data_IF_581432034053
#
_entry.id   IF_581432034053
#
_cell.length_a   1.000
_cell.length_b   1.000
_cell.length_c   1.000
_cell.angle_alpha   90.00
_cell.angle_beta   90.00
_cell.angle_gamma   90.00
#
_symmetry.space_group_name_H-M   'P 1'
#
loop_
_entity.id
_entity.type
_entity.pdbx_description
1 polymer ?
#
# COMPACT_ATOMS: atom_id res chain seq x y z
N UNK A 1 -6.77 -1.75 13.95
CA UNK A 1 -5.85 -3.32 14.41
C UNK A 1 -6.03 -3.79 15.51
N UNK A 2 -6.68 -3.51 16.83
CA UNK A 2 -7.03 -3.95 18.65
C UNK A 2 -8.12 -4.21 18.39
N UNK A 3 -9.61 -3.72 17.70
CA UNK A 3 -10.50 -3.98 17.43
C UNK A 3 -10.71 -4.92 16.20
N UNK A 4 -9.89 -5.56 15.51
CA UNK A 4 -10.26 -6.40 14.37
C UNK A 4 -9.49 -7.73 15.36
N UNK A 5 -8.46 -7.47 16.32
CA UNK A 5 -8.18 -8.57 16.86
C UNK A 5 -8.60 -9.00 17.56
N UNK A 6 -9.29 -8.16 18.24
CA UNK A 6 -11.00 -8.61 19.29
C UNK A 6 -12.22 -9.68 18.66
N UNK A 7 -12.15 -9.19 17.45
CA UNK A 7 -12.99 -10.07 16.36
C UNK A 7 -12.72 -11.07 15.87
N UNK A 8 -11.19 -11.82 16.02
CA UNK A 8 -11.03 -12.84 15.72
C UNK A 8 -10.80 -13.66 16.55
N UNK A 9 -10.06 -13.25 17.78
CA UNK A 9 -10.12 -13.87 18.99
C UNK A 9 -11.19 -14.72 19.69
N UNK A 10 -12.48 -14.15 18.97
CA UNK A 10 -13.86 -14.65 19.92
C UNK A 10 -14.91 -14.88 18.92
N UNK A 11 -14.74 -15.59 17.98
CA UNK A 11 -15.35 -16.90 16.85
C UNK A 11 -16.99 -16.42 17.32
N UNK A 12 -17.45 -17.26 18.61
CA UNK A 12 -18.37 -17.26 18.65
C UNK A 12 -19.22 -16.23 19.45
N UNK A 13 -18.47 -15.06 20.05
CA UNK A 13 -19.56 -13.37 20.10
C UNK A 13 -19.62 -12.92 18.80
N UNK A 14 -19.05 -12.79 17.53
CA UNK A 14 -19.27 -11.97 16.76
C UNK A 14 -20.59 -12.34 15.99
N UNK A 15 -21.10 -11.53 15.69
CA UNK A 15 -22.50 -10.92 14.72
C UNK A 15 -21.81 -11.69 13.43
N UNK A 16 -22.14 -12.82 12.93
CA UNK A 16 -21.47 -12.95 11.23
C UNK A 16 -22.54 -11.62 10.58
N UNK A 17 -23.60 -11.56 10.71
CA UNK A 17 -23.89 -10.31 10.09
C UNK A 17 -23.25 -8.72 9.55
N UNK A 18 -22.72 -8.90 10.62
CA UNK A 18 -21.91 -7.55 11.04
C UNK A 18 -20.82 -7.85 9.92
N UNK A 19 -19.62 -8.98 10.63
CA UNK A 19 -18.64 -9.42 8.98
C UNK A 19 -19.17 -9.85 7.55
N UNK A 20 -20.58 -9.80 7.42
CA UNK A 20 -20.98 -9.77 6.47
C UNK A 20 -21.19 -8.69 5.30
N UNK A 21 -21.51 -7.65 6.18
CA UNK A 21 -21.87 -5.94 5.64
C UNK A 21 -20.55 -5.56 5.27
N UNK A 22 -19.54 -6.02 6.10
CA UNK A 22 -18.16 -5.60 6.24
C UNK A 22 -17.18 -6.26 4.72
N UNK A 23 -16.73 -5.54 3.91
CA UNK A 23 -15.92 -5.84 2.64
C UNK A 23 -14.87 -7.02 2.94
N UNK A 24 -14.90 -7.42 4.19
CA UNK A 24 -14.01 -8.60 4.52
C UNK A 24 -14.95 -9.78 4.42
N UNK A 25 -15.83 -9.70 2.91
CA UNK A 25 -16.63 -10.96 2.71
C UNK A 25 -15.41 -11.80 2.03
N UNK A 26 -14.60 -11.47 1.32
CA UNK A 26 -13.56 -12.58 1.46
C UNK A 26 -13.03 -13.43 2.49
N UNK A 27 -12.80 -12.95 3.61
CA UNK A 27 -12.47 -14.32 4.56
C UNK A 27 -13.65 -14.61 4.66
N UNK A 28 -14.78 -14.25 4.75
CA UNK A 28 -16.26 -14.84 5.56
C UNK A 28 -16.33 -15.76 3.95
N UNK A 29 -16.03 -15.62 2.97
CA UNK A 29 -17.00 -16.03 1.79
C UNK A 29 -15.61 -17.41 1.48
N UNK A 30 -14.85 -17.25 2.11
CA UNK A 30 -13.25 -18.55 1.69
C UNK A 30 -13.82 -19.22 3.20
N UNK A 31 -14.08 -18.77 4.28
CA UNK A 31 -14.90 -19.59 5.23
C UNK A 31 -15.83 -20.58 5.15
N UNK A 32 -16.83 -19.69 4.59
CA UNK A 32 -18.22 -20.27 3.87
C UNK A 32 -18.09 -21.66 2.87
N UNK A 33 -17.50 -20.95 2.27
CA UNK A 33 -17.05 -21.78 0.53
C UNK A 33 -15.77 -22.21 0.56
N UNK A 34 -14.96 -23.40 1.22
CA UNK A 34 -14.06 -23.51 1.45
C UNK A 34 -13.19 -24.11 -0.13
N UNK A 35 -13.35 -23.34 -1.05
CA UNK A 35 -12.85 -23.94 -2.42
C UNK A 35 -14.00 -24.75 -3.23
N UNK A 36 -15.20 -25.38 -2.03
CA UNK A 36 -15.92 -26.01 -2.46
C UNK A 36 -17.35 -25.55 -3.73
N UNK A 37 -17.06 -24.41 -3.22
CA UNK A 37 -18.65 -23.63 -4.02
C UNK A 37 -17.85 -23.31 -5.30
N UNK A 38 -16.88 -23.27 -5.41
CA UNK A 38 -16.20 -22.50 -6.72
C UNK A 38 -15.94 -21.38 -7.01
N UNK A 39 -14.99 -21.11 -7.57
CA UNK A 39 -15.02 -19.05 -7.88
C UNK A 39 -16.33 -18.24 -8.43
N UNK A 40 -16.29 -17.28 -7.70
CA UNK A 40 -17.61 -16.60 -7.86
C UNK A 40 -17.90 -15.96 -9.87
N UNK A 41 -19.30 -16.18 -9.63
CA UNK A 41 -19.68 -15.46 -11.07
C UNK A 41 -18.79 -14.62 -11.31
N UNK A 42 -18.65 -14.20 -12.70
CA UNK A 42 -17.90 -13.03 -12.93
C UNK A 42 -16.32 -13.07 -12.84
N UNK A 43 -15.47 -13.97 -12.55
CA UNK A 43 -14.33 -14.14 -12.20
C UNK A 43 -13.49 -14.94 -12.70
N UNK A 44 -12.44 -15.17 -13.03
CA UNK A 44 -11.56 -16.12 -14.01
C UNK A 44 -10.90 -16.78 -12.70
N UNK A 45 -10.62 -16.49 -11.66
CA UNK A 45 -10.02 -17.02 -10.23
C UNK A 45 -9.95 -16.13 -8.58
N UNK A 46 -9.74 -16.97 -7.73
CA UNK A 46 -10.10 -16.21 -6.39
C UNK A 46 -9.46 -15.10 -6.45
N UNK A 47 -8.00 -14.56 -6.74
CA UNK A 47 -7.28 -14.04 -6.99
C UNK A 47 -7.55 -12.96 -7.82
N UNK A 48 -8.56 -12.63 -8.92
CA UNK A 48 -9.11 -11.63 -9.69
C UNK A 48 -10.27 -11.37 -8.65
N UNK A 49 -11.30 -12.17 -8.39
CA UNK A 49 -12.10 -11.96 -7.58
C UNK A 49 -11.50 -11.24 -6.32
N UNK A 50 -10.99 -11.43 -5.27
CA UNK A 50 -9.93 -10.73 -4.15
C UNK A 50 -9.69 -9.45 -4.55
N UNK A 51 -9.05 -9.01 -5.59
CA UNK A 51 -8.48 -8.08 -6.48
C UNK A 51 -9.42 -7.00 -6.57
N UNK A 52 -10.72 -7.37 -7.05
CA UNK A 52 -11.95 -6.97 -7.39
C UNK A 52 -12.56 -6.13 -5.75
N UNK A 53 -12.73 -7.16 -4.83
CA UNK A 53 -13.19 -7.03 -3.20
C UNK A 53 -12.38 -5.97 -3.00
N UNK A 54 -10.97 -5.61 -2.67
CA UNK A 54 -10.45 -4.58 -2.39
C UNK A 54 -10.78 -3.41 -3.03
N UNK A 55 -10.12 -3.64 -4.46
CA UNK A 55 -10.60 -2.51 -5.26
C UNK A 55 -12.16 -1.60 -4.79
N UNK A 56 -13.12 -3.01 -4.90
CA UNK A 56 -14.68 -2.63 -4.68
C UNK A 56 -14.25 -1.41 -3.25
N UNK A 57 -13.81 -1.72 -2.04
CA UNK A 57 -13.79 -1.69 -0.90
C UNK A 57 -13.02 0.02 -0.82
N UNK A 58 -12.16 0.45 -1.91
CA UNK A 58 -11.34 1.51 -1.76
C UNK A 58 -12.15 2.02 -2.59
N UNK A 59 -12.54 1.98 -3.95
CA UNK A 59 -13.92 2.69 -4.88
C UNK A 59 -14.72 3.25 -3.82
N UNK A 60 -15.62 2.07 -2.60
CA UNK A 60 -16.68 3.11 -2.24
C UNK A 60 -16.17 3.84 -0.91
N UNK A 61 -15.05 3.99 -0.31
CA UNK A 61 -14.51 4.80 0.78
C UNK A 61 -13.94 6.36 -0.06
N UNK A 62 -13.69 5.86 -1.80
CA UNK A 62 -13.14 7.31 -2.05
C UNK A 62 -14.99 7.91 -2.74
N UNK A 63 -15.97 7.40 -3.05
CA UNK A 63 -17.08 7.95 -3.26
C UNK A 63 -18.09 8.07 -2.17
N UNK A 64 -17.45 7.92 -0.69
CA UNK A 64 -18.41 8.32 0.67
C UNK A 64 -17.30 9.53 0.75
N UNK A 65 -16.59 9.72 0.55
CA UNK A 65 -15.45 11.06 1.30
C UNK A 65 -15.92 11.76 0.19
N UNK A 66 -15.84 11.97 -0.86
CA UNK A 66 -16.14 12.93 -2.56
C UNK A 66 -17.44 12.96 -1.90
N UNK A 67 -18.46 12.60 -1.79
CA UNK A 67 -19.79 12.89 -1.20
C UNK A 67 -20.33 13.68 0.07
N UNK A 68 -19.28 13.40 0.75
CA UNK A 68 -19.38 13.96 2.21
C UNK A 68 -18.36 15.07 2.02
N UNK A 69 -17.10 15.12 1.97
CA UNK A 69 -15.78 15.97 2.22
C UNK A 69 -14.58 16.19 1.07
N UNK A 70 -15.55 16.29 0.21
CA UNK A 70 -14.62 16.27 -1.14
C UNK A 70 -13.10 17.26 -0.96
N UNK A 71 -13.37 17.46 -0.25
CA UNK A 71 -11.77 18.34 0.37
C UNK A 71 -10.89 17.65 1.01
N UNK A 72 -11.14 16.29 1.71
CA UNK A 72 -10.25 15.14 2.13
C UNK A 72 -9.55 14.17 1.16
N UNK A 73 -8.59 14.27 1.20
CA UNK A 73 -7.56 13.59 0.25
C UNK A 73 -7.20 12.02 0.70
N UNK A 74 -7.56 11.39 -0.12
CA UNK A 74 -7.36 9.78 0.63
C UNK A 74 -6.09 9.37 0.12
N UNK A 75 -4.77 8.81 0.61
CA UNK A 75 -4.01 8.00 0.62
C UNK A 75 -3.69 6.76 0.84
N UNK A 76 -2.77 6.28 0.10
CA UNK A 76 -3.01 4.63 0.55
C UNK A 76 -1.46 4.09 0.76
N UNK A 77 -0.99 3.45 1.48
CA UNK A 77 0.12 3.00 1.91
C UNK A 77 0.10 1.19 1.77
N UNK A 78 0.10 1.36 -0.05
CA UNK A 78 0.47 0.08 -0.30
C UNK A 78 1.90 -0.65 -0.09
N UNK A 79 1.73 -2.11 -0.70
CA UNK A 79 3.38 -2.80 -0.67
C UNK A 79 4.22 -2.26 -1.57
N UNK A 80 5.90 -2.03 -0.90
CA UNK A 80 6.80 -1.66 -2.11
C UNK A 80 6.64 -1.99 -3.17
N UNK A 81 6.41 -3.32 -3.26
CA UNK A 81 6.29 -3.83 -4.91
C UNK A 81 5.33 -4.11 -5.22
N UNK A 82 4.45 -3.67 -6.42
CA UNK A 82 3.60 -3.41 -6.88
C UNK A 82 3.28 -5.21 -7.73
N UNK A 83 4.04 -5.58 -8.82
CA UNK A 83 4.16 -6.49 -9.56
C UNK A 83 5.99 -7.24 -9.34
N UNK A 84 6.59 -6.57 -9.06
CA UNK A 84 8.04 -7.07 -9.14
C UNK A 84 8.18 -8.86 -8.83
N UNK A 85 8.79 -9.58 -9.38
CA UNK A 85 8.90 -10.81 -8.68
C UNK A 85 7.75 -11.51 -9.34
N UNK A 86 6.70 -11.41 -10.18
CA UNK A 86 5.42 -11.92 -10.47
C UNK A 86 5.04 -12.76 -9.58
N UNK A 87 3.42 -13.47 -9.98
CA UNK A 87 3.18 -14.85 -9.42
C UNK A 87 3.78 -15.76 -8.37
N UNK A 88 4.37 -15.81 -8.73
CA UNK A 88 5.41 -17.20 -8.03
C UNK A 88 6.45 -16.47 -7.22
N UNK A 89 6.94 -15.58 -7.07
CA UNK A 89 7.90 -14.50 -6.63
C UNK A 89 7.94 -14.16 -5.37
N UNK A 90 8.58 -12.77 -4.68
CA UNK A 90 8.54 -11.94 -3.95
C UNK A 90 7.44 -11.79 -3.14
N UNK A 91 7.25 -11.02 -2.05
CA UNK A 91 6.08 -10.56 -1.76
C UNK A 91 5.59 -9.20 -2.28
N UNK A 92 4.50 -8.78 -2.85
CA UNK A 92 4.16 -8.35 -3.97
C UNK A 92 2.76 -7.74 -3.38
N UNK A 93 2.60 -6.30 -3.84
CA UNK A 93 0.85 -6.00 -3.66
C UNK A 93 -0.07 -6.90 -4.45
N UNK A 94 -0.02 -7.35 -5.82
CA UNK A 94 -0.87 -7.19 -6.39
C UNK A 94 -1.04 -9.10 -6.25
N UNK A 95 0.15 -9.56 -5.94
CA UNK A 95 -0.07 -11.01 -6.30
C UNK A 95 -0.74 -11.55 -5.08
N UNK A 96 0.39 -11.11 -4.36
CA UNK A 96 -0.04 -11.77 -2.58
C UNK A 96 -0.79 -11.03 -1.68
N UNK A 97 -0.84 -10.11 -1.51
CA UNK A 97 -2.31 -8.89 -0.92
C UNK A 97 -3.63 -8.85 -1.47
N UNK A 98 -3.36 -8.82 -2.76
CA UNK A 98 -4.41 -8.08 -3.77
C UNK A 98 -4.98 -7.13 -3.89
N UNK A 99 -4.21 -6.08 -3.63
CA UNK A 99 -3.52 -4.64 -3.70
C UNK A 99 -3.43 -4.49 -5.12
N UNK A 100 -4.29 -4.12 -6.06
CA UNK A 100 -4.09 -3.51 -7.15
C UNK A 100 -4.19 -1.73 -7.11
N UNK A 101 -3.10 -1.11 -6.17
CA UNK A 101 -2.53 0.55 -6.18
C UNK A 101 -2.48 0.95 -7.22
N UNK A 102 -1.79 0.35 -8.28
CA UNK A 102 -1.76 0.91 -9.59
C UNK A 102 -3.42 1.63 -10.35
N UNK A 103 -4.14 0.70 -10.35
CA UNK A 103 -5.37 0.82 -10.97
C UNK A 103 -6.42 1.95 -9.70
N UNK A 104 -5.91 1.64 -8.56
CA UNK A 104 -6.40 2.55 -7.12
C UNK A 104 -6.22 3.99 -7.90
N UNK A 105 -4.70 4.40 -8.32
CA UNK A 105 -4.04 5.60 -8.46
C UNK A 105 -4.33 5.97 -10.06
N UNK A 106 -4.52 5.32 -11.02
CA UNK A 106 -4.80 5.67 -12.23
C UNK A 106 -6.07 6.21 -12.12
N UNK A 107 -7.40 5.50 -11.75
CA UNK A 107 -8.52 5.41 -11.88
C UNK A 107 -9.19 6.51 -10.66
N UNK A 108 -8.51 7.43 -9.79
CA UNK A 108 -8.55 8.26 -8.73
C UNK A 108 -8.90 7.76 -7.59
N UNK A 109 -9.20 6.60 -7.44
CA UNK A 109 -10.08 6.03 -5.91
C UNK A 109 -9.13 6.97 -4.65
N UNK A 110 -7.72 7.18 -5.03
CA UNK A 110 -6.85 8.04 -4.09
C UNK A 110 -5.99 9.04 -4.83
N UNK A 111 -5.96 10.09 -4.07
CA UNK A 111 -5.22 10.95 -4.17
C UNK A 111 -3.58 11.09 -4.31
N UNK A 112 -3.10 10.22 -3.63
CA UNK A 112 -1.89 9.59 -3.30
C UNK A 112 -1.19 8.56 -2.91
N UNK A 113 -0.43 7.87 -3.74
CA UNK A 113 -0.06 6.52 -3.58
C UNK A 113 1.15 6.90 -2.54
N UNK A 114 1.66 5.98 -1.32
CA UNK A 114 3.00 5.78 -0.84
C UNK A 114 3.06 4.20 -0.49
N UNK A 115 3.66 3.95 -1.30
CA UNK A 115 3.93 2.41 -1.20
C UNK A 115 5.41 2.06 -0.14
N UNK A 116 5.06 1.30 1.08
CA UNK A 116 5.91 0.83 1.96
C UNK A 116 7.31 0.48 1.26
N UNK A 117 8.24 1.34 1.07
CA UNK A 117 9.01 0.66 0.22
C UNK A 117 10.35 0.23 1.13
N UNK A 118 10.37 -1.04 2.64
CA UNK A 118 10.38 -1.07 3.48
C UNK A 118 11.93 -2.38 3.05
N UNK A 119 12.08 -2.41 1.99
CA UNK A 119 13.06 -3.90 1.58
C UNK A 119 14.04 -3.03 1.02
N UNK A 120 14.46 -1.58 0.56
CA UNK A 120 15.22 -1.20 0.07
C UNK A 120 16.00 -0.11 1.17
N UNK A 121 17.26 -0.39 1.34
CA UNK A 121 18.27 0.46 1.76
C UNK A 121 19.28 1.51 1.15
N UNK A 122 19.27 1.60 -0.18
CA UNK A 122 20.05 1.81 -1.28
C UNK A 122 18.93 2.69 -2.50
N UNK A 123 19.99 4.32 -2.15
CA UNK A 123 19.07 4.67 -3.62
C UNK A 123 19.30 4.38 -5.10
N UNK A 124 20.28 3.46 -5.18
CA UNK A 124 20.22 2.63 -6.64
C UNK A 124 18.93 1.54 -6.11
N UNK A 125 18.77 1.26 -5.15
CA UNK A 125 17.37 -0.01 -4.94
C UNK A 125 16.36 0.80 -5.06
N UNK A 126 16.42 1.89 -4.66
CA UNK A 126 14.88 2.88 -4.94
C UNK A 126 14.64 2.77 -6.21
N UNK A 127 15.93 3.62 -6.75
CA UNK A 127 15.48 4.19 -8.29
C UNK A 127 15.43 2.97 -9.19
N UNK A 128 15.93 1.64 -9.14
CA UNK A 128 15.43 1.10 -9.79
C UNK A 128 13.82 0.07 -9.63
N UNK A 129 13.44 0.13 -8.26
CA UNK A 129 11.97 -0.45 -8.02
C UNK A 129 10.69 1.06 -8.51
N UNK A 130 11.30 1.86 -8.33
CA UNK A 130 10.66 3.31 -9.07
C UNK A 130 10.42 3.39 -10.22
N UNK A 131 11.47 2.87 -11.52
CA UNK A 131 11.27 2.81 -12.52
C UNK A 131 10.88 1.58 -13.45
N UNK A 132 11.47 0.40 -12.31
CA UNK A 132 11.26 -0.84 -13.21
C UNK A 132 9.66 -1.52 -12.91
N UNK A 133 9.13 -1.38 -11.59
CA UNK A 133 7.89 -1.69 -11.32
C UNK A 133 6.39 -0.64 -11.21
N UNK A 134 6.79 0.41 -10.65
CA UNK A 134 5.99 1.28 -10.40
C UNK A 134 5.69 2.19 -11.57
N UNK A 135 6.96 2.97 -12.39
CA UNK A 135 6.29 3.78 -13.34
C UNK A 135 5.56 3.75 -14.77
N UNK A 136 6.13 2.15 -14.95
CA UNK A 136 5.13 1.75 -16.37
C UNK A 136 3.53 1.30 -15.52
N UNK A 137 3.38 1.32 -14.67
CA UNK A 137 2.19 0.82 -14.33
C UNK A 137 1.47 2.16 -13.47
N UNK A 138 1.85 3.06 -13.17
CA UNK A 138 0.92 4.04 -12.50
C UNK A 138 1.28 5.85 -13.61
N UNK A 139 1.44 5.57 -15.05
CA UNK A 139 1.90 6.40 -16.34
C UNK A 139 0.51 7.66 -15.79
N UNK A 140 -1.00 7.22 -15.97
CA UNK A 140 -1.80 7.52 -15.81
C UNK A 140 -2.57 8.88 -14.75
N UNK A 141 -1.83 7.74 -13.88
CA UNK A 141 -2.37 8.94 -12.41
C UNK A 141 -1.13 9.90 -11.91
N UNK A 142 0.24 9.72 -12.53
CA UNK A 142 0.83 10.74 -12.61
C UNK A 142 0.44 12.09 -13.78
N UNK A 143 0.08 11.77 -15.21
CA UNK A 143 -0.17 12.40 -16.06
C UNK A 143 -1.32 13.09 -15.37
N UNK A 144 -2.41 12.72 -14.54
CA UNK A 144 -3.44 13.20 -13.64
C UNK A 144 -2.99 14.26 -12.87
N UNK A 145 -1.89 14.56 -12.32
CA UNK A 145 -1.44 14.91 -11.14
C UNK A 145 -1.54 15.06 -9.69
N UNK A 146 -1.35 13.39 -9.94
CA UNK A 146 -1.64 12.69 -8.79
C UNK A 146 -0.59 12.58 -7.87
N UNK A 147 -0.53 12.22 -6.75
CA UNK A 147 0.77 12.24 -6.21
C UNK A 147 1.70 11.31 -5.64
N UNK A 148 2.80 10.72 -5.71
CA UNK A 148 3.51 9.90 -4.99
C UNK A 148 4.80 9.93 -4.59
N UNK A 149 4.42 9.31 -3.45
CA UNK A 149 5.99 9.27 -2.39
C UNK A 149 6.15 8.23 -2.21
N UNK A 150 7.49 8.40 -1.84
CA UNK A 150 8.25 7.26 -1.24
C UNK A 150 8.21 6.74 0.26
N UNK A 151 7.75 5.55 0.45
CA UNK A 151 7.73 5.18 1.78
C UNK A 151 9.10 4.00 2.37
N UNK A 152 10.40 5.36 3.08
CA UNK A 152 11.26 4.49 3.36
C UNK A 152 11.13 4.22 5.10
N UNK A 153 11.99 2.55 5.46
CA UNK A 153 11.50 2.48 6.81
C UNK A 153 12.27 2.56 7.36
N UNK A 154 12.64 3.46 8.20
CA UNK A 154 14.09 4.87 9.27
C UNK A 154 15.19 3.60 9.62
N UNK A 155 14.00 2.44 10.24
CA UNK A 155 14.73 1.53 10.90
C UNK A 155 15.56 0.67 10.19
N UNK A 156 15.73 0.27 8.95
CA UNK A 156 16.44 -0.68 8.54
C UNK A 156 17.68 0.41 7.67
N UNK A 157 17.62 1.64 7.92
CA UNK A 157 18.85 3.11 7.80
C UNK A 157 19.55 2.52 8.82
N UNK A 158 19.00 2.49 9.99
CA UNK A 158 19.24 3.32 11.26
C UNK A 158 20.32 1.82 12.05
N UNK A 159 20.68 1.07 11.67
CA UNK A 159 20.98 0.05 12.93
C UNK A 159 21.91 0.17 13.19
N UNK A 160 23.02 1.60 12.72
CA UNK A 160 23.86 2.03 13.48
C UNK A 160 23.73 3.51 13.79
N UNK A 161 22.66 4.27 13.50
CA UNK A 161 21.92 5.89 13.87
C UNK A 161 22.52 6.73 13.02
N UNK A 162 22.77 6.13 11.76
CA UNK A 162 23.58 6.93 10.47
C UNK A 162 22.61 7.77 9.48
N UNK A 163 22.44 8.55 10.07
CA UNK A 163 21.57 9.73 8.75
C UNK A 163 22.14 9.43 7.26
N UNK A 164 23.24 9.65 7.16
CA UNK A 164 23.82 9.30 5.41
C UNK A 164 23.11 8.67 4.72
N UNK A 165 22.71 7.47 5.44
CA UNK A 165 21.94 6.75 4.45
C UNK A 165 20.28 7.09 3.92
N UNK A 166 19.87 7.48 4.96
CA UNK A 166 18.37 8.65 4.43
C UNK A 166 18.84 9.54 3.49
N UNK A 167 19.73 10.26 3.53
CA UNK A 167 20.37 11.52 2.80
C UNK A 167 20.74 10.65 1.29
N UNK A 168 21.53 9.27 1.33
CA UNK A 168 21.60 8.99 -0.06
C UNK A 168 20.76 8.93 -0.61
N UNK A 169 19.75 8.06 0.01
CA UNK A 169 18.55 7.58 -0.72
C UNK A 169 17.48 8.90 -1.02
N UNK A 170 16.98 9.70 -0.66
CA UNK A 170 16.84 10.99 -0.41
C UNK A 170 17.26 11.93 -1.90
N UNK A 171 19.21 11.88 -1.50
CA UNK A 171 19.50 12.47 -2.93
C UNK A 171 19.06 11.70 -4.35
N UNK A 172 19.11 9.96 -4.47
CA UNK A 172 18.92 9.41 -5.22
C UNK A 172 17.73 9.52 -5.37
N UNK A 173 16.47 9.39 -5.00
CA UNK A 173 14.78 9.60 -5.18
C UNK A 173 14.50 10.96 -5.90
N UNK A 174 15.26 12.24 -5.52
CA UNK A 174 15.00 13.62 -6.04
C UNK A 174 15.61 13.40 -7.74
N UNK A 175 16.59 12.67 -7.94
CA UNK A 175 16.58 12.77 -9.36
C UNK A 175 15.43 11.88 -10.15
N UNK A 176 14.53 11.38 -9.67
CA UNK A 176 13.05 10.88 -10.05
C UNK A 176 12.13 11.73 -9.84
N UNK A 177 12.06 12.73 -11.29
CA UNK A 177 11.23 13.95 -11.06
C UNK A 177 9.52 13.55 -11.29
N UNK A 178 9.08 12.30 -10.89
CA UNK A 178 7.87 11.97 -10.82
C UNK A 178 7.56 11.68 -9.55
N UNK A 179 8.11 11.65 -8.94
CA UNK A 179 8.15 11.57 -7.19
C UNK A 179 8.21 12.84 -6.48
N UNK A 180 7.07 12.98 -6.08
CA UNK A 180 6.66 14.30 -5.26
C UNK A 180 7.42 14.54 -3.68
N UNK A 181 7.67 13.17 -3.19
CA UNK A 181 7.85 13.37 -1.57
C UNK A 181 8.29 11.98 -0.74
N UNK A 182 8.03 12.30 0.33
CA UNK A 182 8.77 11.33 1.41
C UNK A 182 8.07 11.10 2.33
N UNK A 183 7.80 9.68 2.70
CA UNK A 183 6.98 9.39 3.97
C UNK A 183 7.48 8.20 4.94
N UNK A 184 8.56 8.70 5.97
CA UNK A 184 9.46 8.36 6.59
C UNK A 184 8.69 7.59 7.73
N UNK A 185 8.89 6.04 7.97
CA UNK A 185 8.46 5.54 8.74
C UNK A 185 9.59 5.10 9.86
N UNK A 186 9.19 5.34 11.15
CA UNK A 186 8.24 6.32 11.65
C UNK A 186 8.98 7.17 12.43
N UNK A 187 8.21 7.83 13.30
CA UNK A 187 8.49 9.03 13.81
C UNK A 187 9.26 8.75 15.04
N UNK A 188 8.53 7.50 15.73
CA UNK A 188 9.27 7.05 16.88
C UNK A 188 10.74 6.60 16.28
N UNK A 189 11.21 6.52 15.27
CA UNK A 189 12.48 5.99 15.11
C UNK A 189 13.62 7.27 15.05
N UNK A 190 12.77 7.84 14.32
CA UNK A 190 13.19 9.39 14.21
C UNK A 190 13.74 10.13 15.61
N UNK A 191 12.98 10.18 16.41
CA UNK A 191 12.93 10.65 17.24
C UNK A 191 14.30 10.02 18.16
N UNK A 192 14.01 8.18 18.24
CA UNK A 192 15.06 7.41 19.00
C UNK A 192 16.43 7.55 18.42
N UNK A 193 17.03 8.05 17.23
CA UNK A 193 17.88 8.09 16.71
C UNK A 193 18.44 9.78 16.42
N UNK A 194 17.52 10.57 16.58
CA UNK A 194 17.70 12.10 16.72
C UNK A 194 17.76 12.63 15.30
N UNK A 195 17.47 11.73 14.55
CA UNK A 195 17.50 12.27 12.61
C UNK A 195 16.62 13.96 12.43
N UNK A 196 15.99 14.27 13.33
CA UNK A 196 15.46 15.63 13.30
C UNK A 196 16.72 16.35 13.20
N UNK A 197 17.71 16.69 14.10
CA UNK A 197 18.55 17.57 14.25
C UNK A 197 19.25 17.42 12.78
N UNK A 198 19.57 16.28 12.18
CA UNK A 198 20.69 15.84 11.23
C UNK A 198 19.34 16.34 10.26
N UNK A 199 18.19 16.02 9.64
CA UNK A 199 17.75 16.10 9.04
C UNK A 199 17.01 18.30 8.26
N UNK A 200 17.72 18.68 9.65
CA UNK A 200 16.98 20.36 9.30
C UNK A 200 18.74 20.95 9.00
N UNK A 201 19.99 19.98 9.11
CA UNK A 201 21.26 21.41 8.60
C UNK A 201 21.61 20.53 7.22
#
# INVERSE_FOLDING_TARGET
TRELDGIFEEPNTVDNSLLKSASADRFLYDVEHPYSGGIPSGYDSWESYWRASVTTFVQTLHDTIQSQKPWVRLSAAALGKYKDGGDGGAWNGYYRVYQDAALWFNEGYIDQLTPMHYHWTTGSGFTEILNSDWLPNIGPGIAAGRLYSVGPYSYQFGVEGVWAHHESVVQAVRTVNWVDGFQFFSYGDWEGYEYFSDAGS
#
